data_IF_682273712148
#
_entry.id   IF_682273712148
#
_cell.length_a   1.000
_cell.length_b   1.000
_cell.length_c   1.000
_cell.angle_alpha   90.00
_cell.angle_beta   90.00
_cell.angle_gamma   90.00
#
_symmetry.space_group_name_H-M   'P 1'
#
loop_
_entity.id
_entity.type
_entity.pdbx_description
1 polymer ?
#
# COMPACT_ATOMS: atom_id res chain seq x y z
N UNK A 1 -8.42 -1.66 23.64
CA UNK A 1 -9.28 -1.00 25.00
C UNK A 1 -8.39 0.18 25.43
N UNK A 2 -8.32 1.52 25.39
CA UNK A 2 -7.49 2.02 25.94
C UNK A 2 -6.63 2.59 27.11
N UNK A 3 -5.66 2.32 27.56
CA UNK A 3 -4.59 1.77 28.57
C UNK A 3 -5.34 2.87 29.38
N UNK A 4 -4.89 3.00 30.70
CA UNK A 4 -4.66 4.38 31.61
C UNK A 4 -4.28 5.34 31.71
N UNK A 5 -3.37 5.57 31.20
CA UNK A 5 -2.72 6.75 30.77
C UNK A 5 -3.04 7.75 29.84
N UNK A 6 -4.12 6.56 28.47
CA UNK A 6 -4.47 7.36 27.19
C UNK A 6 -6.09 8.08 27.96
N UNK A 7 -6.34 7.05 28.47
CA UNK A 7 -7.82 7.51 28.83
C UNK A 7 -7.79 8.86 30.14
N UNK A 8 -6.46 8.94 30.33
CA UNK A 8 -6.16 10.15 31.48
C UNK A 8 -5.14 11.24 30.48
N UNK A 9 -4.67 10.49 29.39
CA UNK A 9 -3.99 12.25 28.86
C UNK A 9 -2.57 11.92 29.46
N UNK A 10 -2.53 11.36 29.95
CA UNK A 10 -1.01 11.29 30.70
C UNK A 10 0.17 11.18 29.48
N UNK A 11 -0.25 9.72 28.62
CA UNK A 11 0.50 9.25 27.56
C UNK A 11 0.51 10.60 26.80
N UNK A 12 2.11 10.83 26.60
CA UNK A 12 2.74 11.38 25.26
C UNK A 12 2.18 10.71 23.98
N UNK A 13 1.53 11.61 22.93
CA UNK A 13 0.83 10.95 21.62
C UNK A 13 1.86 10.76 21.15
N UNK A 14 1.56 8.98 20.59
CA UNK A 14 1.99 8.24 19.55
C UNK A 14 2.50 8.50 18.21
N UNK A 15 3.92 9.01 18.01
CA UNK A 15 5.04 8.85 16.94
C UNK A 15 4.33 8.89 15.56
N UNK A 16 3.56 9.60 14.46
CA UNK A 16 3.36 8.81 13.51
C UNK A 16 4.87 8.84 12.50
N UNK A 17 4.53 7.45 12.01
CA UNK A 17 5.98 7.40 11.14
C UNK A 17 5.72 6.60 10.13
N UNK A 18 6.76 6.22 8.67
CA UNK A 18 7.01 5.25 8.04
C UNK A 18 7.92 4.09 8.29
N UNK A 19 8.78 4.28 9.42
CA UNK A 19 9.49 3.56 9.60
C UNK A 19 9.57 2.83 10.78
N UNK A 20 9.85 1.60 10.62
CA UNK A 20 9.73 0.14 11.23
C UNK A 20 11.10 0.04 11.75
N UNK A 21 11.07 0.61 12.86
CA UNK A 21 12.27 0.48 14.00
C UNK A 21 12.38 -0.89 14.31
N UNK A 22 13.09 -1.69 15.16
CA UNK A 22 13.25 -2.93 15.64
C UNK A 22 12.16 -3.52 16.47
N UNK A 23 11.61 -2.94 17.18
CA UNK A 23 10.37 -3.50 18.05
C UNK A 23 9.24 -4.00 17.44
N UNK A 24 8.56 -2.45 16.66
CA UNK A 24 7.81 -2.62 15.54
C UNK A 24 8.33 -3.99 14.39
N UNK A 25 9.57 -4.35 13.89
CA UNK A 25 10.09 -5.20 13.27
C UNK A 25 9.49 -6.47 14.02
N UNK A 26 10.16 -6.52 14.75
CA UNK A 26 9.76 -8.01 15.96
C UNK A 26 8.33 -8.19 16.04
N UNK A 27 7.45 -7.86 16.52
CA UNK A 27 5.88 -7.88 16.40
C UNK A 27 5.14 -8.30 15.48
N UNK A 28 5.88 -7.03 13.82
CA UNK A 28 5.26 -7.94 13.05
C UNK A 28 5.81 -9.41 12.24
N UNK A 29 6.99 -9.56 12.66
CA UNK A 29 7.43 -10.90 12.38
C UNK A 29 7.01 -12.00 13.02
N UNK A 30 6.89 -11.39 14.22
CA UNK A 30 6.47 -12.96 15.69
C UNK A 30 5.05 -12.88 15.09
N UNK A 31 4.24 -11.99 14.43
CA UNK A 31 3.20 -12.35 13.84
C UNK A 31 3.11 -13.01 12.82
N UNK A 32 3.85 -13.35 11.78
CA UNK A 32 4.09 -14.10 10.75
C UNK A 32 4.22 -15.39 11.13
N UNK A 33 4.80 -15.79 12.14
CA UNK A 33 5.86 -16.64 12.72
C UNK A 33 4.63 -17.04 13.14
N UNK A 34 3.56 -16.96 13.67
CA UNK A 34 2.26 -17.78 14.38
C UNK A 34 1.49 -17.95 13.40
N UNK A 35 1.81 -17.56 12.20
CA UNK A 35 0.83 -18.24 11.13
C UNK A 35 1.58 -19.33 10.03
N UNK A 36 2.93 -19.22 10.57
CA UNK A 36 3.87 -20.07 9.75
C UNK A 36 3.07 -21.69 8.62
N UNK A 37 2.37 -22.09 10.23
CA UNK A 37 1.70 -23.22 9.41
C UNK A 37 0.73 -23.63 8.69
N UNK A 38 -0.02 -22.20 8.53
CA UNK A 38 -1.39 -21.86 7.81
C UNK A 38 -0.55 -21.83 6.32
N UNK A 39 0.43 -21.87 5.70
CA UNK A 39 1.24 -22.29 4.47
C UNK A 39 1.54 -24.00 4.28
N UNK A 40 0.67 -24.86 5.32
CA UNK A 40 1.18 -26.00 4.80
C UNK A 40 1.02 -26.70 3.98
N UNK A 41 -0.30 -25.86 2.94
CA UNK A 41 -0.61 -26.51 1.33
C UNK A 41 0.18 -26.05 0.46
N UNK A 42 1.17 -24.90 0.48
CA UNK A 42 2.41 -24.48 -0.20
C UNK A 42 3.23 -25.50 0.51
N UNK A 43 3.66 -25.68 1.50
CA UNK A 43 4.73 -26.07 2.01
C UNK A 43 4.80 -27.37 2.87
N UNK A 44 4.21 -28.79 2.13
CA UNK A 44 4.09 -29.66 2.46
C UNK A 44 5.27 -30.67 3.12
N UNK A 45 5.21 -31.01 4.68
CA UNK A 45 6.06 -32.34 4.73
C UNK A 45 4.83 -33.41 5.18
N UNK A 46 5.38 -34.54 4.12
CA UNK A 46 4.82 -35.88 4.29
C UNK A 46 5.81 -36.95 5.50
N UNK A 47 5.35 -36.88 6.62
CA UNK A 47 6.28 -37.88 7.63
C UNK A 47 5.64 -38.84 7.99
N UNK A 48 6.71 -40.27 8.47
CA UNK A 48 5.91 -41.06 8.84
C UNK A 48 6.53 -41.48 10.27
N UNK A 49 5.60 -41.80 11.02
CA UNK A 49 6.17 -42.34 12.12
C UNK A 49 6.16 -43.94 12.41
N UNK A 50 6.86 -44.18 12.86
CA UNK A 50 7.62 -45.86 13.14
C UNK A 50 6.85 -46.49 14.04
N UNK A 51 6.65 -45.89 15.11
CA UNK A 51 6.05 -47.14 16.68
C UNK A 51 4.55 -46.84 15.92
N UNK A 52 3.59 -45.89 15.21
CA UNK A 52 1.73 -46.15 15.31
C UNK A 52 1.75 -46.46 13.59
N UNK A 53 2.94 -46.66 12.83
CA UNK A 53 2.85 -46.92 11.28
C UNK A 53 1.45 -46.33 10.45
N UNK A 54 2.00 -45.37 10.45
CA UNK A 54 1.28 -44.01 10.29
C UNK A 54 1.81 -42.78 9.89
N UNK A 55 1.20 -42.12 8.41
CA UNK A 55 1.59 -41.41 7.83
C UNK A 55 0.71 -40.00 8.36
N UNK A 56 2.04 -38.60 8.45
CA UNK A 56 1.34 -37.57 8.80
C UNK A 56 1.96 -36.05 8.14
N UNK A 57 1.47 -35.30 8.31
CA UNK A 57 1.39 -33.88 7.34
C UNK A 57 1.79 -33.11 8.14
N UNK A 58 2.85 -32.54 8.47
CA UNK A 58 4.02 -31.35 9.00
C UNK A 58 4.32 -30.04 8.06
N UNK A 59 4.41 -28.76 8.63
CA UNK A 59 5.28 -27.81 7.96
C UNK A 59 6.49 -27.90 7.58
N UNK A 60 6.69 -27.73 6.24
CA UNK A 60 8.17 -27.89 5.75
C UNK A 60 8.92 -26.27 6.08
N UNK A 61 9.40 -26.61 7.21
CA UNK A 61 10.55 -25.11 7.52
C UNK A 61 11.20 -25.44 6.94
N UNK A 62 11.95 -25.91 6.38
CA UNK A 62 13.56 -25.92 5.12
C UNK A 62 13.11 -25.63 3.86
N UNK A 63 11.98 -25.52 3.32
CA UNK A 63 11.83 -25.21 2.03
C UNK A 63 11.05 -23.78 2.32
N UNK A 64 10.49 -23.83 3.23
CA UNK A 64 9.59 -21.94 3.77
C UNK A 64 10.82 -21.57 3.60
N UNK A 65 11.89 -21.36 4.62
CA UNK A 65 13.17 -20.85 4.25
C UNK A 65 14.07 -20.80 3.15
N UNK A 66 13.90 -21.50 2.36
CA UNK A 66 14.56 -21.70 0.98
C UNK A 66 13.59 -20.65 -0.15
N UNK A 67 12.53 -21.01 0.08
CA UNK A 67 11.66 -20.50 -1.05
C UNK A 67 11.07 -18.87 -0.41
N UNK A 68 11.79 -18.31 0.73
CA UNK A 68 11.22 -16.95 1.13
C UNK A 68 12.85 -16.14 0.61
N UNK A 69 13.84 -17.20 0.59
CA UNK A 69 15.13 -16.86 0.50
C UNK A 69 15.62 -16.32 -0.47
N UNK A 70 14.77 -17.17 -2.21
CA UNK A 70 14.58 -17.23 -2.87
C UNK A 70 13.76 -15.55 -3.38
N UNK A 71 12.76 -16.01 -3.05
CA UNK A 71 11.39 -14.64 -3.11
C UNK A 71 11.77 -13.28 -2.46
N UNK A 72 12.18 -13.03 -1.01
CA UNK A 72 12.80 -11.75 -0.47
C UNK A 72 13.88 -12.48 -0.35
N UNK A 73 14.87 -11.60 -1.15
CA UNK A 73 16.23 -11.88 -0.57
C UNK A 73 16.98 -10.42 0.57
N UNK A 74 16.04 -9.48 0.67
CA UNK A 74 16.41 -8.40 1.23
C UNK A 74 16.24 -8.24 2.72
N UNK A 75 15.01 -9.46 2.80
CA UNK A 75 14.54 -9.93 4.21
C UNK A 75 15.69 -10.02 5.22
N UNK A 76 15.87 -9.63 6.06
CA UNK A 76 16.70 -9.89 7.34
C UNK A 76 16.69 -11.61 7.62
N UNK A 77 18.03 -11.54 7.72
CA UNK A 77 18.59 -12.76 8.21
C UNK A 77 19.96 -12.38 9.05
N UNK A 78 20.43 -13.39 10.16
CA UNK A 78 21.63 -13.67 10.96
C UNK A 78 22.55 -14.45 10.16
N UNK A 79 23.56 -14.53 11.01
CA UNK A 79 24.89 -15.23 10.47
C UNK A 79 24.43 -16.70 9.77
N UNK A 80 23.68 -17.81 10.81
CA UNK A 80 23.19 -18.93 10.30
C UNK A 80 21.91 -18.52 9.04
N UNK A 81 21.78 -17.59 8.42
CA UNK A 81 20.56 -17.54 7.33
C UNK A 81 19.20 -17.80 7.76
N UNK A 82 18.87 -17.43 9.13
CA UNK A 82 17.60 -17.40 9.94
C UNK A 82 16.95 -16.61 10.00
N UNK A 83 15.93 -16.29 9.27
CA UNK A 83 14.77 -15.54 9.30
C UNK A 83 14.72 -14.55 11.21
N UNK A 84 15.07 -13.73 11.15
CA UNK A 84 15.34 -13.12 12.45
C UNK A 84 14.98 -11.60 12.65
N UNK A 85 14.61 -10.85 13.96
CA UNK A 85 14.56 -9.51 14.12
C UNK A 85 16.15 -9.01 13.77
N UNK A 86 16.46 -8.12 13.63
CA UNK A 86 17.76 -7.26 13.12
C UNK A 86 18.09 -6.65 14.62
N UNK A 87 19.24 -6.38 14.34
CA UNK A 87 19.65 -6.27 16.53
C UNK A 87 20.47 -4.77 16.14
N UNK A 88 21.56 -3.90 16.95
CA UNK A 88 21.61 -2.65 17.38
C UNK A 88 22.40 -2.20 15.69
N UNK A 89 23.02 -2.80 15.87
CA UNK A 89 24.15 -2.81 14.44
C UNK A 89 24.06 -2.95 13.19
N UNK A 90 22.52 -3.68 12.74
CA UNK A 90 22.12 -4.26 11.79
C UNK A 90 21.61 -3.63 11.18
N UNK A 91 21.62 -3.12 9.79
CA UNK A 91 21.06 -2.52 8.76
C UNK A 91 19.98 -3.77 7.72
N UNK A 92 18.87 -2.89 7.91
CA UNK A 92 17.79 -4.35 7.08
C UNK A 92 16.96 -3.54 6.16
N UNK A 93 16.60 -3.56 5.57
CA UNK A 93 15.13 -3.28 4.29
C UNK A 93 13.81 -3.63 5.17
N UNK A 94 13.59 -2.64 5.59
CA UNK A 94 12.07 -2.48 6.06
C UNK A 94 11.44 -3.40 5.23
N UNK A 95 11.06 -2.88 3.45
CA UNK A 95 9.73 -2.89 2.66
C UNK A 95 10.31 -4.63 2.55
N UNK A 96 10.93 -5.55 2.91
CA UNK A 96 11.41 -6.81 3.03
C UNK A 96 10.61 -7.09 3.62
N UNK A 97 10.29 -6.77 4.76
CA UNK A 97 9.58 -7.41 5.72
C UNK A 97 7.85 -7.03 5.46
N UNK A 98 7.24 -5.91 5.17
CA UNK A 98 6.42 -5.91 3.80
C UNK A 98 6.26 -6.90 3.18
N UNK A 99 7.38 -7.24 2.05
CA UNK A 99 6.88 -8.45 1.48
C UNK A 99 6.36 -9.52 2.06
N UNK A 100 7.69 -10.13 3.07
CA UNK A 100 6.84 -10.95 4.02
C UNK A 100 5.32 -10.99 4.49
N UNK A 101 4.78 -10.12 5.09
CA UNK A 101 3.69 -9.92 5.60
C UNK A 101 2.59 -9.85 4.04
N UNK A 102 2.80 -9.15 3.33
CA UNK A 102 2.15 -9.71 2.05
C UNK A 102 1.78 -11.03 1.59
N UNK A 103 3.18 -12.13 1.14
CA UNK A 103 3.52 -12.96 0.90
C UNK A 103 2.65 -14.28 1.95
N UNK A 104 2.56 -13.87 3.37
CA UNK A 104 1.28 -14.70 4.44
C UNK A 104 -0.07 -14.09 3.68
N UNK A 105 -0.33 -12.61 3.65
CA UNK A 105 -1.44 -12.45 3.38
C UNK A 105 -2.09 -12.82 2.36
N UNK A 106 -1.91 -13.41 0.84
CA UNK A 106 -1.80 -13.63 -0.03
C UNK A 106 -1.87 -15.16 -0.28
N UNK A 107 -1.14 -15.76 0.45
CA UNK A 107 -1.11 -17.50 0.52
C UNK A 107 -1.55 -18.39 2.04
N UNK A 108 -1.91 -17.48 3.08
CA UNK A 108 -2.66 -18.42 3.85
C UNK A 108 -3.71 -19.20 3.96
N UNK A 109 -4.03 -20.12 4.10
CA UNK A 109 -5.07 -20.84 4.29
C UNK A 109 -5.59 -21.44 5.96
N UNK A 110 -7.10 -21.86 6.03
CA UNK A 110 -7.37 -22.07 7.24
C UNK A 110 -6.68 -24.09 7.49
N UNK A 111 -6.03 -23.94 8.88
CA UNK A 111 -5.96 -25.37 9.15
C UNK A 111 -6.76 -26.04 10.24
N UNK A 112 -6.44 -27.21 10.51
CA UNK A 112 -6.56 -28.15 11.81
C UNK A 112 -5.55 -28.61 12.29
N UNK A 113 -4.98 -28.38 13.33
CA UNK A 113 -4.49 -29.43 14.05
C UNK A 113 -4.99 -30.06 15.06
N UNK A 114 -4.65 -31.59 15.15
CA UNK A 114 -4.64 -32.55 15.52
C UNK A 114 -4.13 -33.70 15.96
N UNK A 115 -3.75 -33.67 17.58
CA UNK A 115 -3.19 -34.96 18.04
C UNK A 115 -3.34 -36.62 17.22
N UNK A 116 -2.89 -37.09 17.06
CA UNK A 116 -2.88 -38.51 15.96
C UNK A 116 -3.56 -39.25 17.38
N UNK A 117 -3.17 -38.76 18.78
CA UNK A 117 -3.99 -39.77 19.88
C UNK A 117 -3.86 -38.49 21.13
N UNK A 118 -5.29 -38.66 21.96
CA UNK A 118 -5.15 -37.74 23.13
C UNK A 118 -4.16 -37.58 24.06
N UNK A 119 -4.37 -38.88 24.58
CA UNK A 119 -3.34 -39.57 25.47
C UNK A 119 -2.19 -39.32 24.97
N UNK A 120 -1.68 -40.31 23.96
CA UNK A 120 0.00 -40.26 23.71
C UNK A 120 0.90 -39.43 23.01
N UNK A 121 -0.16 -38.74 21.87
CA UNK A 121 0.45 -37.46 21.68
C UNK A 121 1.40 -37.91 20.80
N UNK A 122 1.72 -38.85 20.04
CA UNK A 122 3.12 -39.42 19.23
C UNK A 122 3.47 -37.92 18.38
N UNK A 123 2.39 -37.50 17.56
CA UNK A 123 2.37 -37.05 16.48
C UNK A 123 1.35 -35.82 16.38
N UNK A 124 1.60 -34.76 15.84
CA UNK A 124 0.24 -33.63 15.55
C UNK A 124 0.47 -33.56 13.67
N UNK A 125 -0.25 -33.83 13.64
CA UNK A 125 -1.01 -33.61 11.80
C UNK A 125 -1.58 -32.57 11.87
N UNK A 126 -1.31 -31.99 10.71
CA UNK A 126 -2.13 -30.56 10.08
C UNK A 126 -3.15 -31.30 8.79
N UNK A 127 -4.34 -30.83 8.74
CA UNK A 127 -5.36 -30.73 7.85
C UNK A 127 -5.74 -29.46 7.31
N UNK A 128 -4.84 -29.47 5.79
CA UNK A 128 -5.42 -27.82 5.26
C UNK A 128 -7.08 -28.05 4.85
N UNK A 129 -7.73 -26.57 4.81
CA UNK A 129 -9.04 -26.44 4.92
C UNK A 129 -9.62 -25.76 3.83
N UNK A 130 -8.80 -25.89 2.79
CA UNK A 130 -9.25 -24.85 1.31
C UNK A 130 -9.66 -23.52 1.57
N UNK A 131 -10.14 -22.98 2.89
CA UNK A 131 -10.61 -21.66 2.84
C UNK A 131 -9.50 -20.99 3.63
N UNK A 132 -10.18 -19.58 3.73
CA UNK A 132 -8.78 -18.07 3.74
C UNK A 132 -9.41 -17.47 4.63
N UNK A 133 -10.37 -18.01 6.07
CA UNK A 133 -10.96 -16.91 6.53
C UNK A 133 -10.09 -16.56 8.24
N UNK A 134 -9.10 -17.18 8.10
CA UNK A 134 -7.62 -16.84 8.78
C UNK A 134 -7.25 -15.59 8.49
N UNK A 135 -7.30 -15.28 7.14
CA UNK A 135 -6.84 -13.99 6.37
C UNK A 135 -7.22 -13.08 7.41
N UNK A 136 -8.69 -13.17 8.12
CA UNK A 136 -9.43 -11.81 8.59
C UNK A 136 -8.52 -11.54 9.64
N UNK A 137 -8.37 -12.54 10.79
CA UNK A 137 -7.50 -12.36 12.10
C UNK A 137 -6.01 -12.39 11.83
N UNK A 138 -5.64 -12.54 10.78
CA UNK A 138 -3.78 -12.08 10.33
C UNK A 138 -4.10 -10.75 9.84
N UNK A 139 -4.92 -10.18 9.25
CA UNK A 139 -5.26 -8.65 8.49
C UNK A 139 -5.66 -7.42 9.96
N UNK A 140 -6.28 -8.15 10.68
CA UNK A 140 -6.65 -7.54 11.91
C UNK A 140 -5.71 -7.10 12.68
N UNK A 141 -4.91 -8.26 13.25
CA UNK A 141 -3.48 -8.27 13.97
C UNK A 141 -2.32 -7.30 13.83
N UNK A 142 -2.42 -7.73 12.05
CA UNK A 142 -1.28 -6.87 11.21
C UNK A 142 -1.32 -5.02 11.58
N UNK A 143 -2.75 -4.92 11.37
CA UNK A 143 -3.42 -3.52 11.42
C UNK A 143 -3.44 -2.87 12.80
N UNK A 144 -3.89 -4.03 13.78
CA UNK A 144 -3.52 -3.50 15.06
C UNK A 144 -1.64 -3.11 15.31
N UNK A 145 -1.37 -3.83 14.75
CA UNK A 145 0.26 -4.27 15.26
C UNK A 145 0.85 -2.53 14.47
N UNK A 146 0.37 -2.14 13.27
CA UNK A 146 0.70 -0.97 12.59
C UNK A 146 -0.17 0.37 13.32
N UNK A 147 -1.28 0.19 14.05
CA UNK A 147 -1.93 1.37 14.56
C UNK A 147 -1.19 1.51 16.08
N UNK A 148 -0.66 0.62 16.65
CA UNK A 148 -0.51 0.25 18.39
C UNK A 148 1.38 0.92 18.16
N UNK A 149 1.73 1.24 17.12
CA UNK A 149 3.35 1.01 16.75
C UNK A 149 2.90 2.82 15.82
N UNK A 150 2.07 3.11 15.96
CA UNK A 150 2.20 4.46 15.20
C UNK A 150 2.68 4.54 13.58
N UNK A 151 2.70 3.27 13.14
CA UNK A 151 2.58 3.10 11.71
C UNK A 151 1.86 3.38 10.64
N UNK A 152 1.84 4.33 9.26
CA UNK A 152 1.37 4.87 8.51
C UNK A 152 0.90 3.76 7.53
N UNK A 153 0.38 2.78 7.78
CA UNK A 153 0.46 1.36 6.84
C UNK A 153 -1.31 0.75 7.09
N UNK A 154 -1.32 0.16 5.88
CA UNK A 154 -2.63 -0.63 6.40
C UNK A 154 -2.79 -1.99 5.18
N UNK A 155 -2.67 -3.08 6.00
CA UNK A 155 -2.89 -4.35 4.88
C UNK A 155 -4.54 -4.33 4.43
N UNK A 156 -4.48 -4.21 3.41
CA UNK A 156 -6.10 -3.87 2.62
C UNK A 156 -6.37 -5.48 2.64
N UNK A 157 -8.01 -5.73 2.18
CA UNK A 157 -8.76 -6.71 1.66
C UNK A 157 -8.38 -7.59 0.87
N UNK A 158 -7.20 -6.80 -0.56
CA UNK A 158 -6.72 -6.93 -1.33
C UNK A 158 -5.58 -7.86 -0.82
N UNK A 159 -5.12 -7.71 0.48
CA UNK A 159 -4.27 -8.52 0.50
C UNK A 159 -2.49 -7.61 0.36
N UNK A 160 -2.64 -6.84 0.17
CA UNK A 160 -1.60 -5.99 0.04
C UNK A 160 -1.72 -4.58 0.73
N UNK A 161 -0.26 -4.01 0.79
CA UNK A 161 0.00 -2.97 2.46
C UNK A 161 0.09 -1.78 1.90
N UNK A 162 -0.73 -1.03 1.83
CA UNK A 162 -0.87 0.92 1.39
C UNK A 162 -0.16 1.17 2.58
N UNK A 163 0.25 2.34 2.58
CA UNK A 163 0.86 3.74 3.16
C UNK A 163 -0.79 4.84 3.25
N UNK A 164 -0.99 4.99 4.76
CA UNK A 164 -2.00 6.31 5.13
C UNK A 164 -1.14 7.18 4.95
N UNK A 165 -1.53 8.59 4.06
CA UNK A 165 -1.63 9.66 4.07
C UNK A 165 -2.46 10.58 4.88
N UNK A 166 -2.13 10.96 6.25
CA UNK A 166 -3.09 11.54 7.08
C UNK A 166 -3.85 13.13 6.56
N UNK A 167 -2.54 13.94 5.59
CA UNK A 167 -3.26 15.16 5.33
C UNK A 167 -3.20 15.20 3.85
N UNK A 168 -3.73 14.11 3.31
CA UNK A 168 -3.94 13.96 1.88
C UNK A 168 -5.67 14.11 1.30
N UNK A 169 -6.00 15.50 0.84
CA UNK A 169 -7.35 15.44 -0.09
C UNK A 169 -8.49 13.74 -0.32
N UNK A 170 -7.01 12.82 -0.71
CA UNK A 170 -7.49 11.37 -1.15
C UNK A 170 -8.49 10.91 -0.25
N UNK A 171 -9.48 10.61 -1.17
CA UNK A 171 -10.86 10.07 -0.15
C UNK A 171 -11.29 8.45 -0.69
N UNK A 172 -11.83 7.52 -0.59
CA UNK A 172 -12.39 6.85 -0.62
C UNK A 172 -13.55 6.95 -1.91
N UNK A 173 -14.49 8.01 -1.77
CA UNK A 173 -15.24 8.66 -2.23
C UNK A 173 -14.40 9.43 -4.20
N UNK A 174 -13.25 9.60 -3.55
CA UNK A 174 -12.10 10.57 -4.84
C UNK A 174 -12.09 9.31 -5.61
N UNK A 175 -11.62 8.46 -4.82
CA UNK A 175 -11.18 7.36 -5.92
C UNK A 175 -12.26 6.51 -6.48
N UNK A 176 -13.67 6.10 -6.06
CA UNK A 176 -14.67 6.10 -7.01
C UNK A 176 -14.84 6.71 -7.87
N UNK A 177 -14.71 8.14 -7.70
CA UNK A 177 -15.63 8.96 -8.42
C UNK A 177 -14.52 9.05 -9.72
N UNK A 178 -12.95 8.29 -10.26
CA UNK A 178 -12.35 7.97 -11.22
C UNK A 178 -12.85 7.36 -11.85
N UNK A 179 -13.72 6.35 -11.28
CA UNK A 179 -14.70 5.56 -12.65
C UNK A 179 -15.77 6.18 -13.35
N UNK A 180 -16.12 7.43 -13.13
CA UNK A 180 -16.93 8.02 -13.99
C UNK A 180 -16.65 8.73 -14.79
N UNK A 181 -15.11 8.93 -14.71
CA UNK A 181 -14.12 9.39 -15.87
C UNK A 181 -14.68 8.50 -17.09
N UNK A 182 -15.16 9.17 -18.59
CA UNK A 182 -15.52 8.43 -19.58
C UNK A 182 -14.30 7.63 -20.52
N UNK A 183 -13.25 9.11 -20.38
CA UNK A 183 -12.16 8.79 -21.72
C UNK A 183 -10.95 7.93 -20.67
N UNK A 184 -10.60 6.84 -21.27
CA UNK A 184 -10.70 5.69 -20.90
C UNK A 184 -8.98 5.91 -20.62
N UNK A 185 -7.81 6.39 -20.72
CA UNK A 185 -6.31 6.90 -20.42
C UNK A 185 -6.76 7.88 -19.37
N UNK A 186 -7.66 8.86 -19.47
CA UNK A 186 -7.40 9.78 -18.26
C UNK A 186 -7.80 8.88 -16.67
N UNK A 187 -8.63 8.25 -16.85
CA UNK A 187 -9.55 7.30 -15.95
C UNK A 187 -8.20 6.42 -15.33
N UNK A 188 -7.30 5.62 -16.58
CA UNK A 188 -6.16 4.48 -16.16
C UNK A 188 -4.90 5.30 -15.64
N UNK A 189 -4.52 6.71 -15.97
CA UNK A 189 -3.76 7.57 -15.13
C UNK A 189 -3.46 8.23 -14.08
N UNK A 190 -5.24 8.18 -13.84
CA UNK A 190 -5.73 8.44 -12.20
C UNK A 190 -5.69 7.46 -10.93
N UNK A 191 -5.62 6.12 -12.18
CA UNK A 191 -6.05 5.29 -10.79
C UNK A 191 -4.68 4.52 -10.77
N UNK A 192 -3.82 4.42 -12.06
CA UNK A 192 -2.26 4.35 -11.56
C UNK A 192 -1.35 5.27 -10.60
N UNK A 193 -1.96 6.51 -10.69
CA UNK A 193 -1.26 7.54 -10.00
C UNK A 193 -1.22 7.53 -8.29
N UNK A 194 -2.52 6.97 -8.07
CA UNK A 194 -3.13 6.93 -6.73
C UNK A 194 -2.80 5.31 -5.92
N UNK A 195 -2.80 4.27 -7.02
CA UNK A 195 -1.43 3.03 -6.62
C UNK A 195 -0.26 3.47 -6.15
N UNK A 196 0.25 4.17 -7.02
CA UNK A 196 2.22 4.58 -6.43
C UNK A 196 2.00 5.16 -5.65
N UNK A 197 1.35 6.65 -5.44
CA UNK A 197 1.37 7.47 -4.09
C UNK A 197 1.05 6.75 -2.94
N UNK A 198 -0.32 5.34 -2.67
CA UNK A 198 -0.26 4.15 -1.56
C UNK A 198 0.66 3.63 -1.66
N UNK A 199 1.85 3.47 -2.36
CA UNK A 199 2.85 2.33 -2.30
C UNK A 199 3.99 2.35 -0.85
N UNK A 200 4.16 1.68 -0.41
CA UNK A 200 5.29 2.05 0.67
C UNK A 200 6.41 2.78 0.72
N UNK A 201 7.17 2.56 -0.52
CA UNK A 201 8.21 2.53 -0.77
C UNK A 201 8.33 3.97 -1.61
N UNK A 202 9.44 4.99 -1.11
CA UNK A 202 9.61 6.15 -1.26
C UNK A 202 9.92 6.50 -2.54
N UNK A 203 10.40 5.47 -3.56
CA UNK A 203 10.82 5.48 -4.82
C UNK A 203 9.55 6.08 -5.78
N UNK A 204 8.19 5.40 -5.51
CA UNK A 204 7.12 4.94 -6.38
C UNK A 204 6.34 6.47 -5.99
N UNK A 205 7.15 7.51 -4.91
CA UNK A 205 5.90 9.05 -4.80
C UNK A 205 6.31 9.77 -5.72
N UNK A 206 7.73 9.82 -6.18
CA UNK A 206 8.26 10.55 -7.52
C UNK A 206 7.02 10.20 -8.80
N UNK A 207 7.19 8.49 -9.24
CA UNK A 207 6.14 8.26 -10.26
C UNK A 207 4.68 8.43 -9.69
N UNK A 208 4.47 8.69 -8.22
CA UNK A 208 2.76 9.17 -8.30
C UNK A 208 2.67 10.61 -9.04
N UNK A 209 3.97 11.34 -8.76
CA UNK A 209 3.88 13.01 -9.07
C UNK A 209 3.96 12.87 -10.75
N UNK A 210 4.79 11.88 -11.54
CA UNK A 210 4.82 12.12 -12.69
C UNK A 210 3.25 12.08 -13.55
N UNK A 211 2.64 10.92 -12.46
CA UNK A 211 1.36 9.79 -13.13
C UNK A 211 0.55 10.87 -12.60
N UNK A 212 -0.15 11.62 -12.04
CA UNK A 212 -0.77 12.77 -11.56
C UNK A 212 -0.95 13.73 -12.83
N UNK A 213 0.60 14.47 -13.17
CA UNK A 213 0.76 15.23 -13.52
C UNK A 213 0.58 14.84 -15.28
N UNK A 214 0.15 13.47 -15.73
CA UNK A 214 0.05 12.94 -16.72
C UNK A 214 -1.20 13.04 -17.15
N UNK A 215 -2.38 12.60 -16.43
CA UNK A 215 -3.69 12.71 -16.07
C UNK A 215 -4.28 13.99 -15.97
N UNK A 216 -3.20 15.06 -15.49
CA UNK A 216 -3.70 16.75 -15.75
C UNK A 216 -3.63 16.99 -17.38
N UNK A 217 -2.44 16.68 -17.86
CA UNK A 217 -2.11 17.21 -19.18
C UNK A 217 -2.83 16.13 -20.24
N UNK A 218 -3.20 14.83 -20.42
CA UNK A 218 -4.58 14.40 -20.76
C UNK A 218 -5.80 15.25 -20.77
N UNK A 219 -6.44 14.96 -19.27
CA UNK A 219 -7.46 15.92 -18.93
C UNK A 219 -7.62 16.86 -19.49
N UNK A 220 -6.67 18.23 -19.95
CA UNK A 220 -6.46 19.33 -20.79
C UNK A 220 -7.09 19.14 -22.51
N UNK A 221 -6.85 17.67 -22.44
CA UNK A 221 -7.72 17.23 -24.15
C UNK A 221 -8.63 16.50 -24.18
N UNK A 222 -9.93 16.38 -22.85
CA UNK A 222 -10.66 15.54 -22.43
C UNK A 222 -11.43 15.85 -23.94
N UNK A 223 -12.13 16.81 -24.51
CA UNK A 223 -12.65 17.22 -25.14
C UNK A 223 -12.35 17.08 -27.17
N UNK A 224 -11.95 16.10 -27.66
CA UNK A 224 -11.31 15.95 -28.35
C UNK A 224 -11.44 16.09 -29.59
N UNK A 225 -12.68 17.62 -29.60
CA UNK A 225 -13.42 17.92 -30.96
C UNK A 225 -12.51 19.29 -30.97
N UNK A 226 -12.01 19.56 -29.94
CA UNK A 226 -11.89 21.22 -29.25
C UNK A 226 -10.01 20.65 -29.16
N UNK A 227 -9.29 21.88 -29.78
CA UNK A 227 -7.91 22.25 -29.00
C UNK A 227 -7.55 22.09 -27.67
N UNK A 228 -6.10 22.20 -26.99
CA UNK A 228 -6.10 21.89 -25.58
C UNK A 228 -6.19 23.25 -25.40
N UNK A 229 -6.01 24.27 -25.90
CA UNK A 229 -6.24 25.28 -24.83
C UNK A 229 -7.63 25.61 -24.76
N UNK A 230 -8.80 25.36 -25.69
CA UNK A 230 -10.30 25.29 -25.94
C UNK A 230 -11.10 24.35 -25.27
N UNK A 231 -10.67 23.32 -25.00
CA UNK A 231 -10.68 21.66 -23.90
C UNK A 231 -10.45 22.66 -22.45
N UNK A 232 -9.57 22.80 -22.44
CA UNK A 232 -8.83 23.20 -20.98
C UNK A 232 -9.90 24.46 -20.58
N UNK A 233 -9.80 25.70 -21.41
CA UNK A 233 -11.10 26.77 -20.91
C UNK A 233 -12.28 26.21 -20.80
N UNK A 234 -12.75 25.21 -21.71
CA UNK A 234 -14.58 24.94 -21.17
C UNK A 234 -14.18 23.57 -20.06
N UNK A 235 -13.67 23.81 -19.63
CA UNK A 235 -13.18 22.26 -18.41
C UNK A 235 -13.76 23.59 -17.49
N UNK A 236 -12.67 25.09 -17.43
CA UNK A 236 -12.70 25.94 -16.34
C UNK A 236 -13.86 26.53 -16.32
N UNK A 237 -14.72 27.03 -17.46
CA UNK A 237 -16.08 27.34 -17.39
C UNK A 237 -16.78 26.77 -16.52
N UNK A 238 -17.20 25.20 -17.43
CA UNK A 238 -18.02 24.24 -16.60
C UNK A 238 -17.96 23.98 -14.82
N UNK A 239 -16.78 24.13 -14.56
CA UNK A 239 -16.12 24.38 -13.17
C UNK A 239 -16.71 25.60 -12.64
N UNK A 240 -16.67 26.55 -13.01
CA UNK A 240 -16.84 28.26 -12.72
C UNK A 240 -18.59 28.43 -12.67
N UNK A 241 -19.39 27.62 -13.33
CA UNK A 241 -20.70 27.99 -13.86
C UNK A 241 -21.26 28.63 -13.54
N UNK A 242 -20.37 29.90 -14.41
CA UNK A 242 -20.87 31.14 -14.50
C UNK A 242 -20.12 32.08 -13.59
N UNK A 243 -19.90 32.38 -13.28
CA UNK A 243 -18.67 32.95 -12.42
C UNK A 243 -17.33 33.72 -12.55
N UNK A 244 -16.94 34.60 -13.19
CA UNK A 244 -15.65 35.08 -14.01
C UNK A 244 -14.88 34.98 -12.51
N UNK A 245 -14.83 35.05 -11.33
CA UNK A 245 -14.18 35.10 -10.30
C UNK A 245 -13.48 33.72 -10.32
N UNK A 246 -14.13 32.92 -10.44
CA UNK A 246 -13.83 31.37 -10.16
C UNK A 246 -13.18 31.00 -11.22
N UNK A 247 -13.23 31.78 -12.91
CA UNK A 247 -12.86 31.46 -14.55
C UNK A 247 -11.48 31.79 -13.79
N UNK A 248 -11.47 32.80 -13.58
CA UNK A 248 -10.01 33.39 -13.17
C UNK A 248 -9.01 32.67 -12.26
N UNK A 249 -9.98 32.43 -11.50
CA UNK A 249 -9.18 31.07 -9.88
C UNK A 249 -8.86 29.93 -10.73
N UNK A 250 -9.71 28.98 -11.43
CA UNK A 250 -9.38 28.10 -11.88
C UNK A 250 -8.37 28.18 -13.36
N UNK A 251 -8.09 29.04 -14.22
CA UNK A 251 -7.67 29.37 -15.05
C UNK A 251 -6.24 29.33 -14.50
N UNK A 252 -6.08 30.58 -13.34
CA UNK A 252 -4.72 30.52 -12.58
C UNK A 252 -4.28 29.18 -12.42
N UNK A 253 -4.76 28.31 -11.63
CA UNK A 253 -4.69 27.03 -10.89
C UNK A 253 -3.62 26.41 -12.19
N UNK A 254 -4.32 25.57 -13.16
CA UNK A 254 -4.25 25.04 -14.17
C UNK A 254 -3.23 25.83 -14.90
N UNK A 255 -2.47 27.00 -14.79
CA UNK A 255 -1.97 27.48 -15.52
C UNK A 255 -0.70 26.86 -14.85
N UNK A 256 -0.75 27.34 -12.88
CA UNK A 256 0.41 27.35 -12.31
C UNK A 256 0.75 25.94 -12.59
N UNK A 257 -0.21 25.02 -12.34
CA UNK A 257 0.80 23.11 -12.17
C UNK A 257 1.16 23.00 -13.38
N UNK A 258 0.97 23.69 -14.74
CA UNK A 258 1.44 23.23 -16.24
C UNK A 258 2.55 23.93 -15.53
N UNK A 259 3.24 25.21 -15.57
CA UNK A 259 4.31 25.61 -15.33
C UNK A 259 5.10 25.08 -14.00
N UNK A 260 5.13 24.18 -13.03
CA UNK A 260 5.31 23.54 -12.02
C UNK A 260 5.58 22.50 -12.91
N UNK A 261 4.99 21.69 -13.90
CA UNK A 261 5.05 20.39 -14.56
C UNK A 261 6.39 20.64 -15.51
N UNK A 262 6.33 21.71 -16.32
CA UNK A 262 7.43 22.41 -16.71
C UNK A 262 8.56 22.95 -16.03
N UNK A 263 8.64 23.25 -14.99
CA UNK A 263 9.80 23.35 -14.21
C UNK A 263 10.38 23.07 -13.37
N UNK A 264 10.12 22.08 -12.45
CA UNK A 264 10.44 21.04 -11.64
C UNK A 264 10.57 19.63 -12.56
N UNK A 265 11.48 18.84 -12.05
CA UNK A 265 11.69 17.37 -12.54
C UNK A 265 10.67 16.48 -12.07
N UNK A 266 9.39 17.12 -12.62
CA UNK A 266 8.44 15.94 -12.76
C UNK A 266 7.88 15.38 -14.18
N UNK A 267 7.56 15.92 -15.39
CA UNK A 267 7.56 15.69 -16.43
C UNK A 267 8.43 15.44 -17.56
N UNK A 268 9.70 16.28 -17.15
CA UNK A 268 10.94 16.32 -18.22
C UNK A 268 12.19 16.65 -16.64
N UNK A 269 13.14 15.65 -17.66
CA UNK A 269 14.59 15.41 -17.03
C UNK A 269 15.36 15.96 -17.24
N UNK A 270 15.75 17.47 -17.98
CA UNK A 270 16.60 17.98 -18.75
C UNK A 270 17.36 18.67 -17.51
N UNK A 271 18.76 18.76 -17.75
CA UNK A 271 19.41 19.22 -16.79
C UNK A 271 18.85 20.54 -16.37
N UNK A 272 18.42 21.34 -16.50
CA UNK A 272 17.60 22.70 -16.37
C UNK A 272 16.56 23.06 -15.46
N UNK A 273 16.44 21.40 -15.01
CA UNK A 273 14.72 21.65 -14.63
C UNK A 273 15.83 21.26 -12.57
N UNK A 274 14.52 22.05 -11.70
CA UNK A 274 14.85 21.96 -10.60
C UNK A 274 14.59 20.27 -9.88
N UNK A 275 15.49 20.03 -9.02
CA UNK A 275 15.16 18.48 -8.71
C UNK A 275 14.13 18.68 -7.24
N UNK A 276 13.41 18.12 -6.75
CA UNK A 276 12.63 17.78 -5.52
C UNK A 276 13.08 16.94 -4.75
N UNK A 277 13.58 17.63 -3.71
CA UNK A 277 14.74 16.82 -2.92
C UNK A 277 14.52 16.55 -1.80
N UNK A 278 13.13 17.33 -0.98
CA UNK A 278 12.48 16.50 -0.10
C UNK A 278 11.25 15.56 -0.52
N UNK A 279 11.21 14.57 0.38
CA UNK A 279 10.14 13.36 -0.50
C UNK A 279 8.83 14.38 0.31
N UNK A 280 8.79 14.56 1.05
CA UNK A 280 7.20 15.82 1.57
C UNK A 280 6.57 16.02 0.65
N UNK A 281 7.86 17.13 -0.64
CA UNK A 281 7.59 17.87 -1.07
C UNK A 281 6.14 16.94 -2.38
N UNK A 282 7.13 16.02 -2.95
CA UNK A 282 6.13 14.89 -3.57
C UNK A 282 4.70 15.01 -3.12
N UNK A 283 4.27 14.46 -1.91
CA UNK A 283 3.36 14.73 -1.06
C UNK A 283 2.29 16.17 -1.52
N UNK A 284 2.75 16.74 -1.17
CA UNK A 284 2.25 18.28 -1.58
C UNK A 284 1.96 18.41 -2.83
N UNK A 285 2.79 17.89 -3.81
CA UNK A 285 2.49 18.40 -5.48
C UNK A 285 1.42 17.38 -6.01
N UNK A 286 1.59 16.01 -5.51
CA UNK A 286 0.34 15.17 -5.27
C UNK A 286 -1.03 15.86 -5.14
N UNK A 287 -1.03 16.26 -4.01
CA UNK A 287 -2.64 16.49 -3.32
C UNK A 287 -2.81 17.74 -4.19
N UNK A 288 -1.78 19.06 -4.54
CA UNK A 288 -2.34 20.01 -4.84
C UNK A 288 -2.80 19.48 -6.12
N UNK A 289 -1.97 18.56 -7.31
CA UNK A 289 -2.37 18.42 -8.59
C UNK A 289 -3.71 17.67 -8.21
N UNK A 290 -4.04 16.82 -7.85
CA UNK A 290 -5.46 15.74 -7.16
C UNK A 290 -6.29 16.49 -6.97
N UNK A 291 -6.27 18.07 -5.93
CA UNK A 291 -7.09 18.79 -5.59
C UNK A 291 -8.26 19.20 -6.91
N UNK A 292 -7.33 19.84 -7.93
CA UNK A 292 -7.92 20.64 -8.88
C UNK A 292 -8.49 19.46 -9.97
N UNK A 293 -7.38 17.97 -10.42
CA UNK A 293 -8.50 17.20 -10.94
C UNK A 293 -9.59 16.82 -10.41
N UNK A 294 -9.76 16.24 -9.29
CA UNK A 294 -10.90 15.69 -8.52
C UNK A 294 -12.42 16.92 -8.33
N UNK A 295 -11.79 17.73 -8.53
CA UNK A 295 -12.87 18.78 -8.61
C UNK A 295 -13.54 18.84 -10.18
N UNK A 296 -12.77 19.11 -11.08
CA UNK A 296 -12.67 19.27 -12.73
C UNK A 296 -13.64 17.94 -12.95
N UNK A 297 -13.60 17.01 -12.56
CA UNK A 297 -13.67 15.33 -13.08
C UNK A 297 -15.48 15.37 -12.60
N UNK A 298 -16.18 16.24 -11.62
CA UNK A 298 -17.30 16.43 -10.96
C UNK A 298 -18.16 17.34 -11.86
N UNK A 299 -17.56 18.02 -13.08
CA UNK A 299 -18.16 18.51 -14.28
C UNK A 299 -17.91 18.49 -15.37
N UNK A 300 -17.11 17.17 -15.63
CA UNK A 300 -16.76 16.11 -17.18
C UNK A 300 -18.02 15.44 -17.26
N UNK A 301 -18.79 14.88 -16.25
CA UNK A 301 -20.05 13.82 -16.56
C UNK A 301 -21.49 14.48 -16.44
N UNK A 302 -21.63 15.58 -16.51
CA UNK A 302 -22.93 16.24 -17.00
C UNK A 302 -23.06 16.79 -18.07
N UNK A 303 -22.77 16.24 -19.03
CA UNK A 303 -22.82 16.90 -21.03
C UNK A 303 -23.10 15.69 -21.70
N UNK A 304 -23.52 14.49 -20.87
CA UNK A 304 -24.28 13.63 -21.70
C UNK A 304 -25.71 13.12 -21.36
N UNK A 305 -26.38 14.03 -21.74
CA UNK A 305 -27.97 13.99 -21.59
C UNK A 305 -28.43 14.89 -22.90
#
# INVERSE_FOLDING_TARGET
MKLYSERHGIRAPQEKTYSINRDMYSLLLDCCKRYQKNLTHIFTLNCHHDFTDSDYVAFDEKGFTTRIKIRIPSLFRDDYDRICTPQYEDEYDQYALLDLIEFFAQNIEDISERWNNDRYRNYQTIDCLNSSDVFANFQETINEIFSESGLLYELTDEKIIERIVENSPLTTEIENSFTSVHEQGTRELLKDAVALYKTPNPAARQDSVEKIWDALERLKTYYTTLDKKRSSEKIVNDMANGNDGFVDLFSAEFKALTDIGNKYRIRHHETNKIDITDIRYYDYLFNRCLSLIALAIQYLSREQC
#
